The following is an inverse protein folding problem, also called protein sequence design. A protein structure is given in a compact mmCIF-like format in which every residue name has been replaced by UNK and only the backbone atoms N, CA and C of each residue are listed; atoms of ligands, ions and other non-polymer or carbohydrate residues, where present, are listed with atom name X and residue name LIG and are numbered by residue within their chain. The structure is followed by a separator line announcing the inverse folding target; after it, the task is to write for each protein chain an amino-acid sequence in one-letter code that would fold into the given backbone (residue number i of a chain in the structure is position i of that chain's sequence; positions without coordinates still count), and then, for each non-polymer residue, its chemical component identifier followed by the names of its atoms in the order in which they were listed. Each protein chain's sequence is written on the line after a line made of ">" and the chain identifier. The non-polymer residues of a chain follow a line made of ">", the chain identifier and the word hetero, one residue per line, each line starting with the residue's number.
data_IF_855992942384
#
_entry.id   IF_855992942384
#
_cell.length_a   1.000
_cell.length_b   1.000
_cell.length_c   1.000
_cell.angle_alpha   90.00
_cell.angle_beta   90.00
_cell.angle_gamma   90.00
#
_symmetry.space_group_name_H-M   'P 1'
#
loop_
_entity.id
_entity.type
_entity.pdbx_description
1 polymer ?
#
# COMPACT_ATOMS: atom_id res chain seq x y z
N UNK A 1 -18.75 5.35 -5.07
CA UNK A 1 -17.46 4.86 -6.01
C UNK A 1 -17.43 3.67 -6.82
N UNK A 2 -17.01 2.87 -7.53
CA UNK A 2 -16.98 2.28 -8.06
C UNK A 2 -15.86 1.31 -7.91
N UNK A 3 -15.76 -0.34 -7.86
CA UNK A 3 -14.47 -0.82 -7.43
C UNK A 3 -14.05 -1.03 -9.13
N UNK A 4 -12.58 -0.97 -9.31
CA UNK A 4 -12.32 -1.06 -10.42
C UNK A 4 -11.76 -2.91 -10.86
N UNK A 5 -12.38 -3.28 -11.59
CA UNK A 5 -12.48 -4.82 -12.22
C UNK A 5 -10.39 -4.46 -12.45
N UNK A 6 -10.21 -6.09 -12.31
CA UNK A 6 -8.84 -6.19 -12.14
C UNK A 6 -8.15 -6.06 -13.64
N UNK A 7 -8.72 -6.53 -15.05
CA UNK A 7 -8.59 -5.98 -16.28
C UNK A 7 -8.54 -4.67 -17.16
N UNK A 8 -9.35 -3.79 -15.80
CA UNK A 8 -9.49 -2.31 -16.11
C UNK A 8 -8.50 -1.33 -15.63
N UNK A 9 -7.30 -2.27 -14.38
CA UNK A 9 -6.63 -1.53 -13.58
C UNK A 9 -5.29 -0.25 -14.53
N UNK A 10 -5.33 -0.76 -15.60
CA UNK A 10 -4.65 0.30 -16.22
C UNK A 10 -5.51 1.64 -16.60
N UNK A 11 -6.83 1.71 -16.27
CA UNK A 11 -7.63 3.08 -16.14
C UNK A 11 -6.97 4.07 -15.14
N UNK A 12 -6.50 3.52 -14.45
CA UNK A 12 -6.53 4.40 -12.96
C UNK A 12 -5.04 4.55 -12.93
N UNK A 13 -3.97 3.61 -13.79
CA UNK A 13 -2.58 3.84 -13.64
C UNK A 13 -2.06 5.35 -14.05
N UNK A 14 -2.73 6.37 -14.35
CA UNK A 14 -2.25 7.76 -14.61
C UNK A 14 -1.99 8.46 -13.67
N UNK A 15 -3.13 8.28 -12.53
CA UNK A 15 -3.23 9.27 -11.24
C UNK A 15 -2.07 8.42 -10.54
N UNK A 16 -1.49 7.18 -10.50
CA UNK A 16 -0.52 6.92 -9.69
C UNK A 16 0.72 6.97 -10.06
N UNK A 17 0.63 7.72 -11.17
CA UNK A 17 2.40 7.28 -12.44
C UNK A 17 3.19 8.48 -11.70
N UNK A 18 3.40 9.28 -10.79
CA UNK A 18 4.07 10.00 -10.04
C UNK A 18 4.87 8.87 -8.37
N UNK A 19 4.13 7.55 -8.63
CA UNK A 19 5.04 6.87 -7.27
C UNK A 19 5.39 5.60 -7.89
N UNK A 20 6.81 5.35 -7.04
CA UNK A 20 6.94 3.98 -7.62
C UNK A 20 7.02 3.04 -6.74
N UNK A 21 5.96 3.29 -5.71
CA UNK A 21 5.94 2.33 -4.66
C UNK A 21 5.57 1.05 -5.31
N UNK A 22 6.46 -0.10 -4.47
CA UNK A 22 5.62 -1.40 -5.16
C UNK A 22 4.52 -1.97 -4.70
N UNK A 23 3.78 -1.78 -3.60
CA UNK A 23 2.43 -2.02 -3.27
C UNK A 23 1.24 -1.62 -4.32
N UNK A 24 1.55 -0.23 -4.89
CA UNK A 24 0.61 0.34 -5.90
C UNK A 24 0.93 -0.27 -7.38
N UNK A 25 2.15 -0.82 -7.53
CA UNK A 25 2.56 -1.50 -8.61
C UNK A 25 1.81 -2.98 -8.85
N UNK A 26 1.72 -3.61 -7.31
CA UNK A 26 1.39 -4.91 -7.21
C UNK A 26 -0.32 -4.94 -7.59
N UNK A 27 -0.90 -4.15 -7.25
CA UNK A 27 -2.44 -3.25 -7.31
C UNK A 27 -2.74 -2.87 -9.01
N UNK A 28 -1.50 -2.23 -9.96
CA UNK A 28 -1.61 -2.12 -10.99
C UNK A 28 -1.39 -3.30 -12.10
N UNK A 29 -0.78 -4.29 -11.74
CA UNK A 29 -0.13 -5.75 -12.35
C UNK A 29 -1.64 -6.30 -12.30
N UNK A 30 -2.49 -6.72 -11.09
CA UNK A 30 -3.28 -7.34 -11.33
C UNK A 30 -3.08 -8.34 -10.15
N UNK A 31 -1.81 -8.61 -9.86
CA UNK A 31 -1.10 -9.21 -8.71
C UNK A 31 -1.66 -9.51 -7.36
N UNK A 32 -1.71 -7.58 -6.74
CA UNK A 32 -2.23 -8.01 -5.39
C UNK A 32 -2.91 -6.89 -4.70
N UNK A 33 -3.79 -6.71 -4.16
CA UNK A 33 -4.86 -5.34 -4.12
C UNK A 33 -5.74 -5.03 -4.79
N UNK A 34 -6.97 -4.28 -4.40
CA UNK A 34 -7.90 -3.73 -5.06
C UNK A 34 -7.98 -2.46 -4.97
N UNK A 35 -8.97 -1.96 -6.00
CA UNK A 35 -8.78 -0.87 -6.56
C UNK A 35 -10.36 -0.04 -6.54
N UNK A 36 -10.43 1.54 -5.96
CA UNK A 36 -12.13 2.16 -6.68
C UNK A 36 -11.71 3.54 -7.28
N UNK A 37 -12.49 4.05 -7.90
CA UNK A 37 -12.44 5.17 -8.42
C UNK A 37 -13.90 5.49 -8.70
N UNK A 38 -13.69 6.92 -8.66
CA UNK A 38 -14.65 7.31 -9.25
C UNK A 38 -15.66 7.38 -10.73
N UNK A 39 -14.81 7.08 -11.45
CA UNK A 39 -15.61 6.42 -12.53
C UNK A 39 -14.36 5.32 -13.90
N UNK A 40 -14.32 4.62 -14.74
CA UNK A 40 -14.08 4.19 -15.75
C UNK A 40 -13.44 4.89 -16.66
N UNK A 41 -14.29 5.49 -17.33
CA UNK A 41 -14.00 6.55 -18.33
C UNK A 41 -13.64 7.77 -17.99
N UNK A 42 -12.02 7.94 -18.43
CA UNK A 42 -11.15 9.02 -17.91
C UNK A 42 -11.68 9.43 -16.48
N UNK A 43 -11.00 8.38 -15.15
CA UNK A 43 -10.82 8.69 -13.32
C UNK A 43 -10.19 9.92 -13.40
N UNK A 44 -10.63 10.67 -12.50
CA UNK A 44 -10.05 12.18 -11.63
C UNK A 44 -9.82 11.89 -10.00
N UNK A 45 -10.25 11.07 -9.43
CA UNK A 45 -9.89 9.88 -8.27
C UNK A 45 -10.28 9.06 -8.09
N UNK A 46 -8.92 8.04 -7.24
CA UNK A 46 -9.36 6.91 -7.27
C UNK A 46 -8.12 5.87 -5.71
N UNK A 47 -8.74 5.18 -5.28
CA UNK A 47 -8.08 5.11 -4.56
C UNK A 47 -6.82 3.39 -4.71
N UNK A 48 -5.98 3.25 -4.06
CA UNK A 48 -5.48 1.93 -4.37
C UNK A 48 -5.07 1.04 -2.37
N UNK A 49 -5.86 -0.12 -2.12
CA UNK A 49 -5.67 -0.47 -1.40
C UNK A 49 -4.58 -2.05 -1.28
N UNK A 50 -4.22 -2.05 -0.52
CA UNK A 50 -2.75 -3.13 -0.81
C UNK A 50 -2.91 -3.68 0.80
N UNK A 51 -2.98 -5.18 1.39
CA UNK A 51 -2.67 -4.66 2.76
C UNK A 51 -2.98 -3.61 3.76
N UNK A 52 -2.71 -3.68 5.00
CA UNK A 52 -2.85 -2.46 5.68
C UNK A 52 -2.41 -0.86 4.86
N UNK A 53 -2.26 -0.90 3.88
CA UNK A 53 -2.21 0.15 2.89
C UNK A 53 -3.20 0.85 1.65
N UNK A 54 -3.69 1.97 2.11
CA UNK A 54 -4.41 2.95 1.47
C UNK A 54 -4.06 3.95 0.62
N UNK A 55 -3.80 3.93 -0.58
CA UNK A 55 -3.34 4.76 -1.15
C UNK A 55 -4.34 5.84 -2.16
N UNK A 56 -4.34 6.88 -2.06
CA UNK A 56 -5.25 8.04 -2.20
C UNK A 56 -4.93 8.74 -3.61
N UNK A 57 -5.49 9.50 -4.75
CA UNK A 57 -4.71 10.05 -5.54
C UNK A 57 -5.81 10.04 -6.90
N UNK A 58 -5.51 11.82 -7.22
CA UNK A 58 -6.25 12.49 -7.97
C UNK A 58 -7.06 13.46 -7.17
N UNK A 59 -8.64 14.25 -7.55
CA UNK A 59 -8.55 15.10 -7.54
C UNK A 59 -9.71 14.43 -5.91
N UNK A 60 -9.39 15.78 -5.02
CA UNK A 60 -10.20 15.87 -3.60
C UNK A 60 -11.54 16.00 -3.78
N UNK A 61 -11.61 16.75 -5.01
CA UNK A 61 -13.40 17.45 -4.87
C UNK A 61 -14.24 16.72 -5.66
N UNK A 62 -13.60 15.27 -6.00
CA UNK A 62 -15.04 14.49 -6.30
C UNK A 62 -15.92 13.86 -5.76
N UNK A 63 -17.25 13.73 -5.94
CA UNK A 63 -18.49 13.53 -5.78
C UNK A 63 -18.00 12.28 -4.37
N UNK A 64 -17.33 11.72 -5.23
CA UNK A 64 -16.97 10.13 -3.92
C UNK A 64 -15.71 10.25 -3.04
N UNK A 65 -15.40 11.53 -2.63
CA UNK A 65 -13.60 11.67 -2.26
C UNK A 65 -13.63 11.10 -1.00
N UNK A 66 -14.87 11.62 -0.09
CA UNK A 66 -15.17 10.99 1.09
C UNK A 66 -15.39 9.89 1.61
N UNK A 67 -16.13 9.04 0.75
CA UNK A 67 -16.75 7.67 0.72
C UNK A 67 -15.26 7.14 0.17
N UNK A 68 -14.08 7.47 -0.86
CA UNK A 68 -13.14 6.63 -0.89
C UNK A 68 -11.73 6.61 -0.07
N UNK A 69 -12.13 7.84 0.77
CA UNK A 69 -10.85 7.89 1.89
C UNK A 69 -11.71 7.23 3.42
N UNK A 70 -12.89 7.16 3.63
CA UNK A 70 -13.66 6.02 4.20
C UNK A 70 -13.76 4.85 4.35
N UNK A 71 -13.61 4.37 3.14
CA UNK A 71 -13.78 2.76 3.39
C UNK A 71 -12.61 2.61 3.13
N UNK A 72 -12.11 1.59 4.55
CA UNK A 72 -11.23 0.59 4.88
C UNK A 72 -11.34 -1.08 3.98
N UNK A 73 -10.84 -1.33 3.63
CA UNK A 73 -10.56 -2.65 3.16
C UNK A 73 -11.04 -3.96 4.24
N UNK A 74 -12.09 -4.52 3.38
CA UNK A 74 -13.07 -5.52 4.72
C UNK A 74 -11.57 -6.69 4.84
N UNK A 75 -11.84 -7.67 6.08
CA UNK A 75 -11.07 -8.38 6.05
C UNK A 75 -9.62 -8.29 6.88
N UNK A 76 -9.25 -7.38 7.60
CA UNK A 76 -8.11 -6.94 8.02
C UNK A 76 -7.98 -7.75 9.60
N UNK A 77 -7.47 -8.00 10.14
CA UNK A 77 -7.28 -8.74 11.59
C UNK A 77 -6.74 -7.34 12.88
N UNK A 78 -6.56 -6.43 12.24
CA UNK A 78 -5.98 -5.12 12.78
C UNK A 78 -6.82 -4.20 12.83
N UNK A 79 -7.27 -3.33 13.95
CA UNK A 79 -8.06 -2.33 13.61
C UNK A 79 -6.99 -0.79 13.59
N UNK A 80 -6.65 -0.61 12.59
CA UNK A 80 -5.53 0.44 11.70
C UNK A 80 -5.02 0.18 10.62
N UNK A 81 -4.88 1.11 9.92
CA UNK A 81 -4.97 1.38 8.54
C UNK A 81 -4.08 2.35 8.24
N UNK A 82 -2.92 2.60 7.37
CA UNK A 82 -2.09 3.82 6.95
C UNK A 82 -3.14 3.88 5.14
N UNK A 83 -3.35 5.40 5.89
CA UNK A 83 -3.81 6.27 4.57
C UNK A 83 -3.01 6.97 4.07
N UNK A 84 -2.70 6.93 3.05
CA UNK A 84 -1.10 7.87 2.38
C UNK A 84 -2.01 8.62 0.99
N UNK A 85 -1.74 9.90 1.31
CA UNK A 85 -2.39 11.00 0.32
C UNK A 85 -0.81 11.07 -0.27
N UNK A 86 -1.00 10.29 -2.09
CA UNK A 86 0.46 10.59 -2.77
C UNK A 86 -0.09 12.12 -3.27
N UNK A 87 -0.95 13.07 -2.99
CA UNK A 87 -0.71 14.55 -3.11
C UNK A 87 -1.37 15.40 -2.02
N UNK A 88 -0.56 16.00 -1.11
CA UNK A 88 -1.23 16.60 0.19
C UNK A 88 -2.42 17.20 0.02
N UNK A 89 -3.18 17.29 -0.98
CA UNK A 89 -4.52 17.72 -1.61
C UNK A 89 -5.58 17.38 -0.88
N UNK A 90 -5.52 15.93 -0.25
CA UNK A 90 -6.13 14.90 0.34
C UNK A 90 -6.27 15.14 1.55
N UNK A 91 -5.67 15.66 2.18
CA UNK A 91 -5.12 15.32 3.71
C UNK A 91 -6.35 16.24 4.52
N UNK A 92 -7.05 17.52 4.12
CA UNK A 92 -7.67 17.72 4.36
C UNK A 92 -9.60 16.97 4.31
N UNK A 93 -9.36 15.84 3.21
CA UNK A 93 -10.60 15.03 3.24
C UNK A 93 -10.70 13.95 4.18
N UNK A 94 -9.29 13.35 4.36
CA UNK A 94 -8.92 12.42 5.21
C UNK A 94 -8.88 12.95 7.00
N UNK A 95 -8.56 14.07 7.18
CA UNK A 95 -8.85 14.42 8.50
C UNK A 95 -10.23 14.78 8.75
N UNK A 96 -10.99 15.70 7.69
CA UNK A 96 -12.53 15.53 7.99
C UNK A 96 -13.46 13.97 8.29
N UNK A 97 -12.95 13.06 7.03
CA UNK A 97 -13.58 11.73 7.60
C UNK A 97 -13.36 10.80 8.91
N UNK A 98 -12.20 10.89 9.26
CA UNK A 98 -11.42 10.28 10.18
C UNK A 98 -10.86 11.09 11.69
N UNK A 99 -12.07 12.32 11.67
CA UNK A 99 -11.59 12.92 12.73
C UNK A 99 -12.06 12.34 14.19
N UNK A 100 -10.98 12.69 15.11
CA UNK A 100 -10.42 12.07 16.49
C UNK A 100 -10.16 10.55 16.30
N UNK A 101 -9.91 9.87 15.43
CA UNK A 101 -9.57 8.32 14.89
C UNK A 101 -8.02 8.34 14.04
N UNK A 102 -7.66 9.44 13.58
CA UNK A 102 -6.32 9.63 12.92
C UNK A 102 -4.94 9.80 13.54
N UNK A 103 -3.97 9.70 13.47
CA UNK A 103 -2.61 10.37 14.18
C UNK A 103 -1.80 10.64 12.75
N UNK A 104 -1.26 11.82 12.40
CA UNK A 104 -0.18 11.43 11.19
C UNK A 104 1.38 11.09 12.06
N UNK A 105 1.78 9.92 10.51
CA UNK A 105 2.99 9.42 10.86
C UNK A 105 3.75 9.23 9.86
N UNK A 106 4.87 10.22 9.91
CA UNK A 106 6.20 9.91 9.10
C UNK A 106 6.94 8.79 8.53
N UNK A 107 6.92 8.88 7.50
CA UNK A 107 7.34 7.00 6.77
C UNK A 107 9.09 7.62 5.63
N UNK A 108 9.56 6.78 5.51
CA UNK A 108 11.11 6.86 4.76
C UNK A 108 10.41 6.16 3.72
N UNK A 109 10.96 6.94 2.77
CA UNK A 109 11.16 6.09 1.30
C UNK A 109 12.28 5.95 0.60
N UNK A 110 12.88 4.69 0.43
CA UNK A 110 14.23 4.37 0.31
C UNK A 110 14.01 4.82 -1.50
N UNK A 111 15.03 4.97 -2.10
CA UNK A 111 15.55 5.39 -3.69
C UNK A 111 15.77 3.67 -4.06
N UNK A 112 15.07 3.56 -5.58
CA UNK A 112 14.68 2.10 -5.95
C UNK A 112 16.16 1.80 -6.92
N UNK A 113 17.15 2.01 -6.60
CA UNK A 113 18.54 1.53 -7.00
C UNK A 113 19.10 0.74 -6.82
N UNK A 114 18.93 -0.41 -7.79
CA UNK A 114 19.55 -1.71 -8.11
C UNK A 114 21.19 -1.75 -7.61
N UNK A 115 21.64 -0.92 -7.95
CA UNK A 115 23.04 -0.68 -8.22
C UNK A 115 23.58 -0.63 -6.85
N UNK A 116 23.00 -0.02 -6.09
CA UNK A 116 23.50 0.43 -4.96
C UNK A 116 24.07 -0.67 -3.56
N UNK A 117 23.82 -1.24 -3.98
CA UNK A 117 23.62 -2.88 -2.95
C UNK A 117 25.47 -3.21 -3.22
N UNK A 118 26.49 -3.19 -1.87
CA UNK A 118 27.65 -3.29 -1.74
C UNK A 118 27.46 -4.68 -0.98
N UNK A 119 27.53 -5.81 -2.32
CA UNK A 119 27.49 -7.05 -1.70
C UNK A 119 28.01 -7.82 -0.83
N UNK A 120 29.65 -7.60 -1.07
CA UNK A 120 30.45 -8.11 0.21
C UNK A 120 29.95 -7.82 1.12
N UNK A 121 29.77 -6.36 1.07
CA UNK A 121 29.40 -6.68 2.80
C UNK A 121 28.00 -6.87 3.25
N UNK A 122 27.23 -7.19 2.25
CA UNK A 122 25.91 -8.25 2.27
C UNK A 122 26.03 -9.07 2.74
N UNK A 123 26.93 -10.30 1.95
CA UNK A 123 28.17 -11.14 2.56
C UNK A 123 28.25 -11.58 4.22
N UNK A 124 29.19 -11.11 4.36
CA UNK A 124 29.81 -10.38 5.41
C UNK A 124 28.73 -10.76 6.96
N UNK A 125 27.56 -9.62 6.70
CA UNK A 125 26.28 -9.60 7.84
C UNK A 125 25.21 -10.60 7.75
N UNK A 126 25.34 -11.41 6.40
CA UNK A 126 24.35 -12.45 6.26
C UNK A 126 24.54 -13.46 7.17
N UNK A 127 25.09 -13.62 8.14
CA UNK A 127 25.76 -14.89 8.99
C UNK A 127 25.39 -14.56 9.82
N UNK A 128 24.95 -16.20 10.50
CA UNK A 128 23.07 -15.68 11.90
C UNK A 128 23.87 -15.32 13.23
N UNK A 129 23.33 -14.56 14.33
CA UNK A 129 24.02 -14.32 15.54
C UNK A 129 24.36 -15.56 16.27
N UNK A 130 25.54 -15.25 17.16
CA UNK A 130 25.90 -16.04 18.13
C UNK A 130 24.95 -16.72 18.71
N UNK A 131 25.39 -18.05 18.86
CA UNK A 131 24.54 -18.53 19.59
C UNK A 131 24.09 -19.52 18.97
N UNK A 132 22.95 -20.73 18.95
CA UNK A 132 22.21 -21.74 18.76
C UNK A 132 21.19 -20.59 17.32
N UNK A 133 21.19 -19.99 16.41
CA UNK A 133 20.66 -19.81 15.28
C UNK A 133 20.72 -20.57 13.78
N UNK A 134 19.71 -20.42 13.41
CA UNK A 134 20.06 -21.11 11.84
C UNK A 134 19.19 -20.04 10.90
N UNK A 135 19.79 -19.52 9.76
CA UNK A 135 19.30 -19.22 8.51
C UNK A 135 18.67 -20.22 7.97
N UNK A 136 17.07 -19.92 7.38
CA UNK A 136 16.60 -20.62 6.81
C UNK A 136 15.60 -19.74 5.20
N UNK A 137 15.56 -20.74 4.11
CA UNK A 137 14.30 -20.02 3.69
C UNK A 137 12.98 -20.29 4.61
N UNK A 138 12.20 -19.14 3.79
CA UNK A 138 10.79 -19.43 4.48
C UNK A 138 9.63 -20.41 3.68
N UNK A 139 9.23 -21.48 4.10
CA UNK A 139 8.73 -22.73 3.40
C UNK A 139 7.07 -22.57 4.26
N UNK A 140 6.48 -23.79 3.84
CA UNK A 140 4.72 -23.64 4.28
C UNK A 140 4.95 -24.16 5.84
N UNK A 141 5.94 -25.03 6.57
CA UNK A 141 5.73 -24.96 7.81
C UNK A 141 6.06 -23.84 8.44
N UNK A 142 6.76 -23.37 8.61
CA UNK A 142 7.21 -22.05 8.77
C UNK A 142 5.98 -20.85 8.65
N UNK A 143 5.18 -20.75 7.80
CA UNK A 143 4.00 -19.84 6.92
C UNK A 143 2.55 -20.64 7.80
N UNK A 144 2.62 -21.88 8.10
CA UNK A 144 1.19 -22.17 8.95
C UNK A 144 1.76 -21.81 10.45
N UNK A 145 3.05 -21.72 10.79
CA UNK A 145 3.17 -21.53 12.43
C UNK A 145 3.67 -20.27 12.58
N UNK A 146 3.53 -19.03 12.16
CA UNK A 146 3.41 -17.46 11.82
C UNK A 146 1.91 -17.15 12.54
N UNK A 147 0.80 -18.04 11.39
CA UNK A 147 -0.50 -18.07 11.54
C UNK A 147 -0.94 -17.84 12.86
N UNK A 148 -0.01 -18.39 14.08
CA UNK A 148 -1.06 -19.28 15.64
C UNK A 148 0.16 -18.23 15.87
N UNK A 149 0.71 -17.26 16.16
CA UNK A 149 1.39 -16.63 17.06
C UNK A 149 0.84 -14.81 17.04
N UNK A 150 -0.53 -14.93 16.63
CA UNK A 150 -1.60 -13.67 17.00
C UNK A 150 -2.91 -13.83 18.22
#
# INVERSE_FOLDING_TARGET
>A
MIQVPKDKMHCIAPLFSASDHTLIRSCLEGCMGDAWADRLEAPTAAKICTTDFCFLSGNPDSPVAEELAAVLPDGYSHPWCYIIPLQTIWEPVIEHVHTGKQFPVQRYSLYKEATAFHLDTLQRQAVPPQGNYRISPFDLSTYLTSQKEE
#
